data_IF_162033166237
#
_entry.id   IF_162033166237
#
_cell.length_a   1.000
_cell.length_b   1.000
_cell.length_c   1.000
_cell.angle_alpha   90.00
_cell.angle_beta   90.00
_cell.angle_gamma   90.00
#
_symmetry.space_group_name_H-M   'P 1'
#
loop_
_entity.id
_entity.type
_entity.pdbx_description
1 polymer ?
#
# COMPACT_ATOMS: atom_id res chain seq x y z
N UNK A 1 -15.19 -6.88 14.46
CA UNK A 1 -13.94 -6.96 15.27
C UNK A 1 -13.51 -8.35 14.98
N UNK A 2 -12.77 -8.91 14.33
CA UNK A 2 -12.77 -10.64 14.22
C UNK A 2 -12.22 -11.01 15.11
N UNK A 3 -13.55 -11.97 16.35
CA UNK A 3 -13.22 -12.75 16.90
C UNK A 3 -12.83 -13.99 16.68
N UNK A 4 -11.48 -14.53 16.98
CA UNK A 4 -10.56 -15.46 16.58
C UNK A 4 -11.60 -16.48 17.16
N UNK A 5 -12.00 -17.31 16.12
CA UNK A 5 -11.72 -18.65 16.36
C UNK A 5 -10.94 -19.45 17.31
N UNK A 6 -11.02 -20.11 18.73
CA UNK A 6 -9.70 -20.84 18.99
C UNK A 6 -9.65 -22.47 18.44
N UNK A 7 -8.42 -22.53 18.09
CA UNK A 7 -8.14 -23.90 17.23
C UNK A 7 -7.41 -24.21 16.00
N UNK A 8 -7.02 -22.86 15.29
CA UNK A 8 -5.74 -23.18 14.46
C UNK A 8 -4.29 -22.20 14.27
N UNK A 9 -3.61 -23.22 14.69
CA UNK A 9 -2.09 -22.31 15.34
C UNK A 9 -1.60 -23.37 14.02
N UNK A 10 -1.72 -22.29 12.55
CA UNK A 10 -0.46 -22.30 11.96
C UNK A 10 0.45 -20.79 12.33
N UNK A 11 1.01 -20.97 12.77
CA UNK A 11 2.71 -19.70 13.07
C UNK A 11 2.78 -19.74 11.45
N UNK A 12 2.57 -18.08 11.35
CA UNK A 12 2.33 -17.53 10.22
C UNK A 12 4.00 -17.05 10.83
N UNK A 13 5.35 -17.17 10.82
CA UNK A 13 6.32 -16.59 10.76
C UNK A 13 6.45 -14.68 10.67
N UNK A 14 5.74 -14.15 10.22
CA UNK A 14 5.67 -12.97 10.32
C UNK A 14 6.54 -12.38 11.39
N UNK A 15 7.77 -12.38 10.93
CA UNK A 15 8.83 -11.33 11.80
C UNK A 15 7.92 -10.16 12.43
N UNK A 16 8.19 -10.23 13.88
CA UNK A 16 7.59 -8.72 14.68
C UNK A 16 8.66 -7.73 14.01
N UNK A 17 8.57 -7.36 13.16
CA UNK A 17 9.47 -5.62 12.92
C UNK A 17 9.37 -5.07 13.80
N UNK A 18 10.59 -4.91 15.27
CA UNK A 18 11.05 -4.33 16.19
C UNK A 18 10.83 -2.79 15.35
N UNK A 19 9.62 -2.54 15.97
CA UNK A 19 9.42 -1.26 15.51
C UNK A 19 9.72 -0.22 16.94
N UNK A 20 10.79 0.69 16.79
CA UNK A 20 10.56 1.84 17.46
C UNK A 20 9.28 2.31 17.94
N UNK A 21 9.44 2.62 19.09
CA UNK A 21 7.87 2.97 20.04
C UNK A 21 7.52 4.10 19.52
N UNK A 22 6.13 4.21 19.48
CA UNK A 22 5.24 5.15 18.75
C UNK A 22 5.95 6.18 18.87
N UNK A 23 6.50 6.96 19.98
CA UNK A 23 7.10 8.49 19.81
C UNK A 23 8.13 8.56 19.45
N UNK A 24 8.90 7.42 18.78
CA UNK A 24 10.35 7.92 18.11
C UNK A 24 9.76 7.31 16.62
N UNK A 25 8.76 6.43 16.25
CA UNK A 25 8.18 6.93 14.90
C UNK A 25 7.40 7.68 14.46
N UNK A 26 7.34 8.96 15.14
CA UNK A 26 7.32 10.60 14.52
C UNK A 26 8.48 11.24 14.49
N UNK A 27 9.76 10.78 15.03
CA UNK A 27 11.12 11.49 14.90
C UNK A 27 11.52 12.00 13.33
N UNK A 28 11.67 13.05 12.88
CA UNK A 28 12.87 12.92 11.99
C UNK A 28 13.24 11.61 11.68
N UNK A 29 13.39 11.37 10.72
CA UNK A 29 14.96 10.31 10.19
C UNK A 29 16.17 10.73 10.77
N UNK A 30 16.88 10.11 11.94
CA UNK A 30 18.29 10.59 11.58
C UNK A 30 18.70 9.63 10.59
N UNK A 31 20.02 11.08 10.00
CA UNK A 31 20.54 10.68 8.41
C UNK A 31 21.38 9.19 8.64
N UNK A 32 21.08 8.48 9.90
CA UNK A 32 22.34 7.17 10.25
C UNK A 32 21.53 5.94 10.71
N UNK A 33 20.47 5.83 10.82
CA UNK A 33 19.61 4.77 11.61
C UNK A 33 18.61 3.73 10.61
N UNK A 34 18.97 3.74 9.68
CA UNK A 34 17.87 3.02 9.17
C UNK A 34 17.75 1.29 9.25
N UNK A 35 17.44 0.66 9.86
CA UNK A 35 17.07 -1.01 9.88
C UNK A 35 16.59 -1.06 8.42
N UNK A 36 17.47 -1.21 7.61
CA UNK A 36 16.24 -2.07 6.20
C UNK A 36 15.58 -2.87 6.27
N UNK A 37 14.06 -2.18 5.92
CA UNK A 37 13.42 -3.55 6.12
C UNK A 37 13.53 -4.23 4.57
N UNK A 38 14.15 -5.79 5.30
CA UNK A 38 14.47 -6.55 3.88
C UNK A 38 14.06 -6.68 2.47
N UNK A 39 12.40 -5.65 2.63
CA UNK A 39 11.61 -5.63 1.54
C UNK A 39 12.39 -5.50 0.33
N UNK A 40 13.35 -4.14 0.73
CA UNK A 40 13.61 -3.18 -0.34
C UNK A 40 14.75 -4.02 -0.74
N UNK A 41 15.35 -4.42 -0.58
CA UNK A 41 16.44 -5.35 -1.46
C UNK A 41 15.38 -6.24 -2.62
N UNK A 42 13.96 -6.67 -2.49
CA UNK A 42 13.32 -7.55 -3.27
C UNK A 42 12.65 -6.31 -4.20
N UNK A 43 12.64 -5.33 -4.18
CA UNK A 43 11.86 -4.26 -5.52
C UNK A 43 12.37 -3.87 -6.45
N UNK A 44 13.24 -4.96 -7.01
CA UNK A 44 13.67 -5.29 -8.19
C UNK A 44 13.45 -7.01 -8.84
N UNK A 45 12.52 -7.49 -7.89
CA UNK A 45 11.96 -9.03 -8.49
C UNK A 45 11.48 -8.58 -9.62
N UNK A 46 10.93 -9.78 -10.53
CA UNK A 46 10.65 -9.66 -11.95
C UNK A 46 8.87 -9.25 -11.96
N UNK A 47 8.82 -9.56 -10.48
CA UNK A 47 7.01 -9.47 -10.45
C UNK A 47 6.81 -8.04 -9.93
N UNK A 48 7.63 -7.20 -9.47
CA UNK A 48 7.80 -6.06 -8.47
C UNK A 48 8.50 -4.74 -9.33
N UNK A 49 9.19 -5.46 -10.49
CA UNK A 49 10.11 -4.41 -10.88
C UNK A 49 9.58 -3.12 -12.02
N UNK A 50 8.45 -3.42 -12.23
CA UNK A 50 7.96 -2.59 -13.08
C UNK A 50 7.01 -1.84 -12.43
N UNK A 51 6.16 -1.97 -11.55
CA UNK A 51 6.23 -0.95 -10.52
C UNK A 51 6.89 -0.41 -9.71
N UNK A 52 7.84 -0.85 -9.23
CA UNK A 52 9.24 0.24 -8.91
C UNK A 52 9.25 0.91 -9.92
N UNK A 53 9.83 1.11 -11.04
CA UNK A 53 9.69 1.85 -12.24
C UNK A 53 8.44 2.76 -12.49
N UNK A 54 7.54 2.92 -12.40
CA UNK A 54 6.24 3.52 -12.38
C UNK A 54 6.30 4.52 -11.22
N UNK A 55 6.59 3.91 -9.86
CA UNK A 55 6.38 4.46 -8.60
C UNK A 55 7.80 5.66 -8.71
N UNK A 56 8.42 5.17 -9.10
CA UNK A 56 9.93 6.51 -9.12
C UNK A 56 9.41 7.88 -9.82
N UNK A 57 9.04 7.45 -10.93
CA UNK A 57 8.51 8.33 -12.03
C UNK A 57 7.38 9.13 -11.45
N UNK A 58 6.19 8.59 -10.49
CA UNK A 58 5.32 8.85 -9.60
C UNK A 58 6.16 10.21 -8.21
N UNK A 59 7.38 9.66 -7.94
CA UNK A 59 7.81 10.39 -7.11
C UNK A 59 8.38 11.75 -7.80
N UNK A 60 8.96 11.53 -8.20
CA UNK A 60 9.82 12.51 -9.06
C UNK A 60 8.62 13.99 -9.15
N UNK A 61 7.40 13.00 -9.92
CA UNK A 61 6.20 14.02 -9.98
C UNK A 61 5.81 14.91 -8.06
N UNK A 62 6.07 14.06 -7.48
CA UNK A 62 5.33 14.03 -5.93
C UNK A 62 5.89 15.34 -5.13
N UNK A 63 6.70 16.28 -5.60
CA UNK A 63 7.08 17.43 -5.15
C UNK A 63 8.08 17.58 -3.71
N UNK A 64 8.27 16.17 -3.44
CA UNK A 64 8.62 16.08 -2.08
C UNK A 64 8.34 15.16 -1.31
N UNK A 65 6.69 15.06 -1.64
CA UNK A 65 5.88 13.87 -0.62
C UNK A 65 6.41 12.92 -1.10
N UNK A 66 6.48 11.85 0.29
CA UNK A 66 6.56 11.01 0.10
C UNK A 66 5.90 9.59 -0.25
N UNK A 67 6.32 8.75 -1.38
CA UNK A 67 5.53 7.91 -2.34
C UNK A 67 5.95 6.65 -1.45
N UNK A 68 5.16 5.81 -0.81
CA UNK A 68 5.53 4.53 -0.50
C UNK A 68 5.67 2.99 -2.02
N UNK A 69 6.32 2.38 -2.00
CA UNK A 69 6.65 1.32 -3.02
C UNK A 69 5.31 0.08 -3.14
N UNK A 70 5.18 -0.29 -3.47
CA UNK A 70 4.50 -1.74 -3.42
C UNK A 70 5.18 -3.01 -2.71
N UNK A 71 4.22 -3.86 -1.92
CA UNK A 71 5.02 -4.89 -0.90
C UNK A 71 5.12 -5.99 -1.85
N UNK A 72 6.64 -6.45 -1.99
CA UNK A 72 7.19 -7.64 -2.64
C UNK A 72 6.26 -8.86 -1.95
N UNK A 73 5.70 -8.72 -0.92
CA UNK A 73 5.41 -9.76 -1.05
C UNK A 73 4.12 -10.24 -1.28
N UNK A 74 3.40 -9.09 -2.27
CA UNK A 74 1.89 -9.24 -3.24
C UNK A 74 2.29 -9.83 -4.65
N UNK A 75 1.35 -9.85 -5.17
CA UNK A 75 1.54 -10.86 -6.57
C UNK A 75 2.03 -9.63 -7.29
N UNK A 76 2.40 -8.37 -7.20
CA UNK A 76 3.05 -7.33 -8.02
C UNK A 76 1.91 -7.65 -9.38
N UNK A 77 2.79 -7.40 -10.62
CA UNK A 77 2.19 -7.54 -12.11
C UNK A 77 1.57 -8.52 -12.11
N UNK A 78 1.37 -9.87 -11.15
CA UNK A 78 0.72 -10.99 -12.01
C UNK A 78 -0.30 -11.21 -10.23
N UNK A 79 -0.66 -10.00 -10.13
CA UNK A 79 -1.83 -9.94 -8.91
C UNK A 79 -2.82 -9.84 -9.83
N UNK A 80 -4.32 -10.82 -9.87
CA UNK A 80 -5.38 -10.90 -10.17
C UNK A 80 -6.48 -10.14 -9.80
N UNK A 81 -6.36 -9.91 -8.23
CA UNK A 81 -7.07 -8.79 -7.50
C UNK A 81 -6.29 -7.52 -6.84
N UNK A 82 -6.39 -6.41 -7.20
CA UNK A 82 -6.11 -5.28 -7.22
C UNK A 82 -6.97 -4.21 -6.31
N UNK A 83 -6.16 -3.80 -4.89
CA UNK A 83 -7.26 -3.20 -4.26
C UNK A 83 -6.53 -2.00 -4.11
N UNK A 84 -7.80 -0.30 -4.32
CA UNK A 84 -7.51 0.36 -4.45
C UNK A 84 -7.84 1.64 -3.15
N UNK A 85 -6.74 1.74 -2.41
CA UNK A 85 -7.03 1.99 -1.43
C UNK A 85 -7.18 3.49 -0.91
N UNK A 86 -7.51 4.73 -0.05
CA UNK A 86 -7.82 6.34 -0.41
C UNK A 86 -6.41 7.03 -0.60
N UNK A 87 -5.84 7.13 0.70
CA UNK A 87 -3.81 7.71 0.11
C UNK A 87 -3.52 6.83 1.44
N UNK A 88 -2.16 6.70 1.37
CA UNK A 88 -1.23 6.72 2.07
C UNK A 88 -1.26 7.22 3.93
N UNK A 89 -1.37 6.16 5.08
CA UNK A 89 -1.63 6.53 6.04
C UNK A 89 -0.47 6.95 6.41
N UNK A 90 -0.44 8.15 8.17
CA UNK A 90 0.76 8.67 8.46
C UNK A 90 1.55 7.41 8.49
N UNK A 91 1.44 6.04 9.07
CA UNK A 91 2.03 5.28 9.26
C UNK A 91 2.84 4.17 8.30
N UNK A 92 2.13 4.31 6.58
CA UNK A 92 2.70 4.14 5.98
C UNK A 92 4.07 4.78 5.26
N UNK A 93 3.87 5.89 5.37
CA UNK A 93 5.20 7.11 5.47
C UNK A 93 6.51 6.46 5.81
N UNK A 94 6.05 5.64 7.12
CA UNK A 94 6.89 5.14 7.63
C UNK A 94 7.59 3.31 7.28
N UNK A 95 6.91 2.80 7.09
CA UNK A 95 7.30 1.58 6.23
C UNK A 95 7.80 1.34 5.14
N UNK A 96 7.80 2.36 4.11
CA UNK A 96 8.07 2.41 2.66
C UNK A 96 7.56 1.70 2.20
N UNK A 97 6.66 0.71 2.21
CA UNK A 97 5.77 -0.15 1.66
C UNK A 97 3.72 0.51 2.13
N UNK A 98 3.06 0.04 0.56
CA UNK A 98 1.39 -0.07 0.98
C UNK A 98 1.55 -1.50 1.39
N UNK A 99 1.17 -1.86 2.00
CA UNK A 99 1.29 -3.10 2.83
C UNK A 99 0.21 -3.29 4.07
N UNK A 100 -0.14 -4.81 3.45
CA UNK A 100 -1.19 -5.20 4.94
C UNK A 100 -0.90 -5.39 6.38
N UNK A 101 0.86 -5.26 6.25
CA UNK A 101 1.66 -5.86 7.62
C UNK A 101 2.14 -4.61 8.14
N UNK A 102 1.79 -3.44 7.62
CA UNK A 102 1.80 -2.26 8.83
C UNK A 102 1.31 -2.49 9.80
N UNK A 103 1.72 -1.77 10.53
CA UNK A 103 1.38 -1.71 12.31
C UNK A 103 0.23 -0.61 12.49
N UNK A 104 -0.89 -0.54 11.73
CA UNK A 104 -1.96 0.22 12.22
C UNK A 104 -3.07 -0.80 11.83
N UNK A 105 -4.74 -0.16 12.60
CA UNK A 105 -5.89 -0.49 13.02
C UNK A 105 -6.29 -0.97 10.83
N UNK A 106 -5.98 -0.26 10.32
CA UNK A 106 -6.67 -0.23 8.90
C UNK A 106 -5.37 -1.75 7.93
N UNK A 107 -4.66 -1.94 8.39
CA UNK A 107 -3.88 -2.75 7.61
C UNK A 107 -4.06 -4.43 8.27
N UNK A 108 -4.50 -4.06 9.80
CA UNK A 108 -5.38 -5.10 10.19
C UNK A 108 -6.50 -5.84 9.71
N UNK A 109 -7.15 -5.04 9.89
CA UNK A 109 -8.70 -4.88 8.95
C UNK A 109 -8.54 -5.66 7.62
N UNK A 110 -7.89 -5.13 6.79
CA UNK A 110 -7.56 -5.31 5.54
C UNK A 110 -6.89 -6.62 5.58
N UNK A 111 -5.95 -6.91 6.14
CA UNK A 111 -5.91 -8.64 6.67
C UNK A 111 -6.50 -9.69 6.51
N UNK A 112 -7.99 -9.28 7.70
CA UNK A 112 -8.56 -9.55 7.95
C UNK A 112 -9.69 -9.91 7.15
N UNK A 113 -10.30 -8.98 6.63
CA UNK A 113 -11.22 -9.00 4.86
C UNK A 113 -10.46 -10.30 4.09
N UNK A 114 -9.19 -10.08 4.08
CA UNK A 114 -8.23 -11.00 2.33
C UNK A 114 -8.42 -12.46 3.13
N UNK A 115 -8.08 -12.75 4.41
CA UNK A 115 -8.12 -13.74 4.86
C UNK A 115 -9.37 -14.43 4.72
N UNK A 116 -10.43 -13.81 5.17
CA UNK A 116 -12.24 -14.38 5.59
C UNK A 116 -12.18 -14.60 3.84
N UNK A 117 -12.11 -13.30 2.75
CA UNK A 117 -12.10 -13.80 1.60
C UNK A 117 -11.38 -15.13 0.60
N UNK A 118 -10.49 -15.54 1.57
CA UNK A 118 -9.31 -16.92 1.06
C UNK A 118 -8.55 -15.87 -0.03
N UNK A 119 -8.33 -15.35 -0.05
CA UNK A 119 -7.10 -14.35 -0.81
C UNK A 119 -5.47 -14.75 -0.02
N UNK A 120 -5.15 -15.45 -1.30
CA UNK A 120 -3.43 -15.53 -0.92
C UNK A 120 -2.89 -14.35 -1.29
N UNK A 121 -1.38 -14.24 -0.69
CA UNK A 121 -0.80 -12.67 -0.82
C UNK A 121 -0.11 -12.46 -2.21
N UNK A 122 -0.07 -13.55 -3.13
CA UNK A 122 0.42 -13.55 -3.93
C UNK A 122 -1.28 -13.22 -5.98
N UNK A 123 -2.54 -13.32 -4.78
CA UNK A 123 -3.38 -13.01 -5.35
C UNK A 123 -4.20 -11.50 -5.19
N UNK A 124 -3.09 -11.06 -4.90
CA UNK A 124 -3.45 -10.17 -4.26
C UNK A 124 -3.06 -8.65 -4.51
N UNK A 125 -2.89 -7.57 -4.53
CA UNK A 125 -1.96 -6.28 -4.51
C UNK A 125 -2.52 -5.36 -3.99
N UNK A 126 -1.95 -4.30 -2.64
CA UNK A 126 -2.49 -3.27 -2.39
C UNK A 126 -1.92 -2.22 -3.23
N UNK A 127 -2.76 -0.79 -3.72
CA UNK A 127 -2.35 0.16 -3.51
C UNK A 127 -2.83 1.83 -3.45
N UNK A 128 -2.78 2.56 -3.77
CA UNK A 128 -3.66 4.21 -3.06
C UNK A 128 -3.66 4.76 -4.50
N UNK A 129 -5.07 5.21 -4.32
CA UNK A 129 -5.37 6.32 -5.33
C UNK A 129 -4.89 7.45 -5.62
N UNK A 130 -4.41 8.12 -4.16
CA UNK A 130 -3.19 9.10 -4.41
C UNK A 130 -2.72 8.59 -3.36
N UNK A 131 -1.13 8.27 -4.36
CA UNK A 131 0.03 8.31 -4.10
C UNK A 131 0.97 8.38 -2.70
N UNK A 132 0.91 9.87 -3.38
CA UNK A 132 1.71 10.63 -2.02
C UNK A 132 0.98 10.52 -0.39
N UNK A 133 1.72 10.33 0.22
CA UNK A 133 1.71 10.92 1.63
C UNK A 133 0.83 12.28 1.89
N UNK A 134 -0.19 12.51 2.09
CA UNK A 134 -1.08 13.95 1.91
C UNK A 134 -1.32 14.12 3.28
N UNK A 135 -1.00 13.25 4.73
CA UNK A 135 -0.55 13.39 5.74
C UNK A 135 0.51 13.57 6.35
N UNK A 136 0.37 14.49 7.62
CA UNK A 136 1.65 15.22 8.08
C UNK A 136 1.71 13.83 9.40
N UNK A 137 2.89 13.75 9.98
CA UNK A 137 2.79 13.33 11.74
C UNK A 137 1.80 13.83 12.32
N UNK A 138 1.48 15.02 12.81
CA UNK A 138 0.76 16.29 13.44
C UNK A 138 -0.48 15.87 12.94
N UNK A 139 -0.73 15.25 12.09
CA UNK A 139 -2.10 15.71 11.39
C UNK A 139 -2.84 14.23 10.29
N UNK A 140 -3.71 13.30 10.68
CA UNK A 140 -3.87 12.86 9.42
C UNK A 140 -5.04 13.59 8.73
N UNK A 141 -4.85 13.41 7.08
CA UNK A 141 -5.82 14.09 6.50
C UNK A 141 -6.55 13.15 4.89
N UNK A 142 -7.38 13.15 5.02
CA UNK A 142 -7.96 12.80 3.47
C UNK A 142 -7.89 13.23 2.39
N UNK A 143 -7.70 12.86 1.13
CA UNK A 143 -7.33 12.92 0.17
C UNK A 143 -8.21 13.97 -0.49
N UNK A 144 -7.70 15.14 -1.02
CA UNK A 144 -8.75 16.20 -1.46
C UNK A 144 -9.46 15.40 -2.85
N UNK A 145 -10.57 15.77 -3.53
CA UNK A 145 -11.53 15.72 -4.79
C UNK A 145 -10.09 16.02 -5.65
N UNK A 146 -9.43 17.51 -5.75
CA UNK A 146 -8.58 17.70 -7.18
C UNK A 146 -7.15 16.49 -6.72
N UNK A 147 -6.57 16.19 -5.55
CA UNK A 147 -5.83 15.31 -5.48
C UNK A 147 -5.90 14.07 -6.14
N UNK A 148 -7.29 13.46 -6.06
CA UNK A 148 -8.10 12.22 -6.49
C UNK A 148 -8.04 12.34 -7.71
N UNK A 149 -8.33 13.78 -8.62
CA UNK A 149 -8.69 13.44 -9.77
C UNK A 149 -7.43 14.04 -10.49
N UNK A 150 -6.23 14.56 -9.73
CA UNK A 150 -4.85 14.86 -10.81
C UNK A 150 -4.46 13.03 -10.36
N UNK A 151 -4.79 11.84 -9.47
CA UNK A 151 -4.26 10.69 -9.38
C UNK A 151 -4.75 9.85 -10.72
N UNK A 152 -6.17 10.49 -11.34
CA UNK A 152 -6.43 9.37 -12.58
C UNK A 152 -5.25 8.69 -13.24
N UNK A 153 -4.91 9.89 -14.02
CA UNK A 153 -3.51 9.11 -14.43
C UNK A 153 -2.28 8.13 -14.07
N UNK A 154 -1.86 8.39 -13.28
CA UNK A 154 -1.19 7.43 -12.17
C UNK A 154 -2.19 5.86 -11.85
N UNK A 155 -3.01 6.26 -11.41
CA UNK A 155 -3.89 5.08 -10.96
C UNK A 155 -4.17 4.44 -12.15
N UNK A 156 -4.53 4.73 -13.75
CA UNK A 156 -4.46 4.35 -15.14
C UNK A 156 -3.21 3.67 -15.21
N UNK A 157 -2.27 4.30 -15.19
CA UNK A 157 -0.86 3.87 -15.52
C UNK A 157 -0.69 2.24 -14.64
N UNK A 158 -0.96 2.27 -13.43
CA UNK A 158 -0.97 1.42 -12.22
C UNK A 158 -1.32 -0.07 -13.19
N UNK A 159 -2.97 0.38 -12.90
CA UNK A 159 -3.44 -0.46 -13.38
C UNK A 159 -3.44 -1.32 -15.00
N UNK A 160 -2.92 -0.44 -16.06
CA UNK A 160 -2.37 -0.72 -17.42
C UNK A 160 -0.34 -1.96 -16.97
N UNK A 161 0.05 -1.61 -16.06
CA UNK A 161 0.97 -2.40 -15.67
C UNK A 161 0.93 -3.93 -15.13
N UNK A 162 -0.36 -4.13 -14.40
CA UNK A 162 -0.98 -5.40 -14.48
C UNK A 162 -1.04 -6.18 -15.35
N UNK A 163 -0.70 -7.75 -15.75
CA UNK A 163 -1.02 -8.62 -16.72
C UNK A 163 -1.78 -9.64 -16.60
N UNK A 164 -2.53 -9.34 -15.28
CA UNK A 164 -3.20 -10.68 -15.17
C UNK A 164 -4.39 -10.57 -14.48
N UNK A 165 -5.00 -8.91 -14.61
CA UNK A 165 -5.49 -8.75 -13.55
C UNK A 165 -6.90 -8.59 -13.60
N UNK A 166 -7.83 -9.54 -13.10
CA UNK A 166 -9.51 -9.73 -13.10
C UNK A 166 -10.28 -8.90 -12.04
N UNK A 167 -9.77 -8.25 -11.15
CA UNK A 167 -10.76 -7.50 -10.17
C UNK A 167 -10.25 -6.48 -9.50
N UNK A 168 -10.70 -5.43 -9.33
CA UNK A 168 -10.63 -4.28 -8.94
C UNK A 168 -11.73 -3.81 -7.94
N UNK A 169 -11.05 -3.78 -6.43
CA UNK A 169 -11.58 -3.71 -5.12
C UNK A 169 -11.33 -2.16 -5.04
N UNK A 170 -12.33 -0.96 -4.85
CA UNK A 170 -12.49 0.19 -4.56
C UNK A 170 -12.66 0.47 -3.03
N UNK A 171 -11.75 0.58 -1.71
CA UNK A 171 -11.76 0.55 -0.27
C UNK A 171 -12.14 2.04 -0.18
N UNK A 172 -13.18 2.45 -0.06
CA UNK A 172 -13.72 3.59 0.52
C UNK A 172 -14.52 4.84 -0.36
N UNK A 173 -14.77 5.86 -0.38
CA UNK A 173 -15.56 6.79 -0.39
C UNK A 173 -14.87 7.23 -1.65
N UNK A 174 -13.27 7.91 -1.21
CA UNK A 174 -12.29 8.45 -2.53
C UNK A 174 -12.40 7.48 -3.74
N UNK A 175 -11.87 6.50 -3.59
CA UNK A 175 -11.34 5.23 -4.62
C UNK A 175 -12.27 4.86 -5.06
N UNK A 176 -13.41 5.24 -4.35
CA UNK A 176 -14.84 4.72 -5.66
C UNK A 176 -15.64 5.71 -6.24
N UNK A 177 -15.23 6.93 -5.67
CA UNK A 177 -15.15 8.62 -6.40
C UNK A 177 -14.18 8.62 -7.75
N UNK A 178 -12.91 7.78 -7.29
CA UNK A 178 -12.18 7.88 -8.84
C UNK A 178 -12.65 7.09 -9.96
N UNK A 179 -13.19 5.36 -9.41
CA UNK A 179 -13.87 4.45 -10.38
C UNK A 179 -14.28 5.40 -11.54
N UNK A 180 -15.66 6.06 -11.14
CA UNK A 180 -16.58 7.14 -12.50
C UNK A 180 -15.86 8.17 -13.22
N UNK A 181 -14.19 8.25 -13.40
CA UNK A 181 -13.16 8.55 -14.20
C UNK A 181 -11.87 8.14 -14.91
N UNK A 182 -12.35 6.66 -13.98
CA UNK A 182 -11.17 6.00 -15.02
C UNK A 182 -11.23 5.07 -16.43
N UNK A 183 -10.82 4.76 -17.68
CA UNK A 183 -11.33 4.84 -18.57
C UNK A 183 -11.01 3.26 -19.17
N UNK A 184 -10.09 3.11 -18.02
CA UNK A 184 -9.75 1.36 -18.30
C UNK A 184 -10.39 0.24 -17.68
N UNK A 185 -11.37 0.66 -17.18
CA UNK A 185 -12.41 -0.10 -16.16
C UNK A 185 -13.82 -0.03 -16.67
#
# INVERSE_FOLDING_TARGET
MCDMAPGSRHENPGRVYDLPPEETMFAPRDEGGGSSDPRLARLYEPHVEPLTRLISVIRDRAGGQTVPNVDPNDGGINAPALFLLESPGPKAAWTDFVSRDNPDPSARNMTCALRQAEFTREQTLLWNVVPQCVSTPEKNRNATRLQVRRAVPDTEAFVAALRVLRVIVFCGRRAQWQRSMLTLI
#
